data_IF_055239794529
#
_entry.id   IF_055239794529
#
_cell.length_a   1.000
_cell.length_b   1.000
_cell.length_c   1.000
_cell.angle_alpha   90.00
_cell.angle_beta   90.00
_cell.angle_gamma   90.00
#
_symmetry.space_group_name_H-M   'P 1'
#
loop_
_entity.id
_entity.type
_entity.pdbx_description
1 polymer ?
#
# COMPACT_ATOMS: atom_id res chain seq x y z
N UNK A 1 -16.98 -4.29 -5.99
CA UNK A 1 -15.58 -4.28 -6.34
C UNK A 1 -14.63 -5.34 -5.30
N UNK A 2 -14.46 -5.84 -6.03
CA UNK A 2 -13.08 -6.51 -5.38
C UNK A 2 -11.93 -6.55 -5.09
N UNK A 3 -10.71 -6.57 -4.18
CA UNK A 3 -9.57 -6.40 -4.33
C UNK A 3 -8.91 -5.91 -5.49
N UNK A 4 -8.83 -7.14 -6.62
CA UNK A 4 -8.29 -7.64 -7.58
C UNK A 4 -8.75 -6.50 -8.91
N UNK A 5 -10.12 -6.42 -8.78
CA UNK A 5 -11.07 -5.25 -9.87
C UNK A 5 -10.13 -3.65 -9.38
N UNK A 6 -10.34 -3.46 -7.77
CA UNK A 6 -9.70 -2.08 -7.45
C UNK A 6 -8.00 -1.97 -8.25
N UNK A 7 -7.09 -2.96 -7.97
CA UNK A 7 -5.75 -3.23 -8.45
C UNK A 7 -6.00 -2.59 -9.95
N UNK A 8 -6.82 -3.46 -10.87
CA UNK A 8 -6.84 -3.02 -12.18
C UNK A 8 -7.70 -1.86 -12.84
N UNK A 9 -8.48 -1.01 -11.27
CA UNK A 9 -8.41 0.02 -11.81
C UNK A 9 -7.54 1.17 -11.86
N UNK A 10 -6.99 1.22 -10.96
CA UNK A 10 -5.78 1.64 -10.41
C UNK A 10 -4.68 1.72 -11.90
N UNK A 11 -4.39 0.22 -12.25
CA UNK A 11 -3.33 0.14 -13.33
C UNK A 11 -3.69 0.62 -14.66
N UNK A 12 -4.58 0.57 -14.91
CA UNK A 12 -5.70 1.16 -15.93
C UNK A 12 -5.58 3.03 -15.83
N UNK A 13 -5.77 3.38 -14.61
CA UNK A 13 -5.62 4.71 -14.68
C UNK A 13 -4.14 5.46 -15.03
N UNK A 14 -3.41 4.65 -14.47
CA UNK A 14 -1.67 5.03 -14.54
C UNK A 14 -1.87 4.67 -16.37
N UNK A 15 -1.92 3.69 -16.82
CA UNK A 15 -1.77 3.47 -18.30
C UNK A 15 -2.72 4.73 -19.06
N UNK A 16 -3.74 5.21 -18.65
CA UNK A 16 -4.53 5.96 -19.55
C UNK A 16 -4.00 7.63 -19.49
N UNK A 17 -3.10 8.10 -18.19
CA UNK A 17 -2.18 8.99 -18.06
C UNK A 17 -0.99 8.62 -18.52
N UNK A 18 -0.51 7.84 -18.84
CA UNK A 18 0.84 8.07 -19.59
C UNK A 18 1.95 7.83 -18.06
N UNK A 19 1.49 7.59 -16.96
CA UNK A 19 1.73 7.62 -15.43
C UNK A 19 2.47 6.23 -15.27
N UNK A 20 3.91 6.08 -15.02
CA UNK A 20 4.81 4.61 -14.89
C UNK A 20 4.13 4.43 -13.25
N UNK A 21 3.96 2.56 -13.92
CA UNK A 21 3.71 1.99 -12.12
C UNK A 21 4.99 1.85 -11.49
N UNK A 22 4.90 1.82 -10.27
CA UNK A 22 6.36 1.17 -9.41
C UNK A 22 6.27 -0.03 -9.60
N UNK A 23 7.29 -0.53 -9.86
CA UNK A 23 7.62 -1.86 -9.59
C UNK A 23 7.83 -2.38 -8.47
N UNK A 24 8.42 -3.97 -8.22
CA UNK A 24 7.89 -4.30 -6.71
C UNK A 24 9.41 -3.22 -6.01
N UNK A 25 10.52 -3.26 -6.44
CA UNK A 25 11.55 -3.38 -6.37
C UNK A 25 11.91 -1.32 -5.87
N UNK A 26 10.89 -0.67 -6.01
CA UNK A 26 11.24 1.10 -6.29
C UNK A 26 10.94 1.18 -5.16
N UNK A 27 11.35 2.49 -4.72
CA UNK A 27 12.36 2.82 -3.48
C UNK A 27 11.14 3.81 -2.43
N UNK A 28 10.44 4.22 -3.37
CA UNK A 28 9.51 4.73 -2.87
C UNK A 28 7.97 4.00 -2.42
N UNK A 29 7.82 2.82 -2.82
CA UNK A 29 6.97 1.79 -2.39
C UNK A 29 7.50 1.09 -1.16
N UNK A 30 8.79 1.13 -1.07
CA UNK A 30 9.36 0.51 0.51
C UNK A 30 9.16 1.56 1.55
N UNK A 31 9.60 2.96 1.46
CA UNK A 31 9.41 3.88 2.04
C UNK A 31 7.99 4.21 2.49
N UNK A 32 7.23 4.13 1.46
CA UNK A 32 5.56 4.12 1.96
C UNK A 32 5.17 3.02 3.21
N UNK A 33 5.97 1.39 2.79
CA UNK A 33 5.85 0.47 3.78
C UNK A 33 6.43 0.82 5.14
N UNK A 34 7.56 1.37 4.95
CA UNK A 34 8.16 1.82 5.83
C UNK A 34 7.56 2.79 7.20
N UNK A 35 6.74 3.61 6.35
CA UNK A 35 6.04 4.56 7.01
C UNK A 35 4.75 4.05 7.63
N UNK A 36 4.34 3.27 7.74
CA UNK A 36 3.36 2.37 8.52
C UNK A 36 2.00 3.17 8.59
N UNK A 37 1.50 4.00 7.63
CA UNK A 37 0.34 5.15 7.73
C UNK A 37 -0.78 4.54 8.14
N UNK A 38 -1.63 5.23 9.13
CA UNK A 38 -2.47 4.51 9.96
C UNK A 38 -3.96 5.39 9.14
N UNK A 39 -3.91 5.88 8.35
CA UNK A 39 -4.65 6.69 7.65
C UNK A 39 -4.68 7.74 6.38
N UNK A 40 -5.53 7.61 5.52
CA UNK A 40 -5.80 8.08 4.07
C UNK A 40 -5.24 9.86 4.24
N UNK A 41 -5.26 10.35 5.52
CA UNK A 41 -4.79 11.78 5.00
C UNK A 41 -3.18 11.72 5.68
N UNK A 42 -2.42 10.86 5.95
CA UNK A 42 -0.87 10.37 6.27
C UNK A 42 -0.71 9.78 4.94
N UNK A 43 -0.97 9.02 4.38
CA UNK A 43 -1.17 8.59 3.08
C UNK A 43 -0.84 10.08 2.08
N UNK A 44 -1.66 11.03 2.22
CA UNK A 44 -1.60 11.74 1.33
C UNK A 44 -0.68 13.00 1.10
N UNK A 45 -0.75 13.16 2.87
CA UNK A 45 0.55 14.04 2.94
C UNK A 45 1.80 13.49 2.44
N UNK A 46 2.22 12.55 2.90
CA UNK A 46 3.39 11.63 2.01
C UNK A 46 3.33 11.31 0.79
N UNK A 47 2.41 11.22 -0.30
CA UNK A 47 2.18 11.32 -1.69
C UNK A 47 2.23 13.05 -2.22
N UNK A 48 1.97 13.91 -1.10
CA UNK A 48 2.77 15.70 -1.49
C UNK A 48 3.87 15.62 -1.41
N UNK A 49 4.82 15.43 -0.05
CA UNK A 49 5.85 15.48 0.14
C UNK A 49 7.20 14.27 -1.00
N UNK A 50 6.65 13.27 -1.49
CA UNK A 50 7.34 12.49 -2.26
C UNK A 50 7.35 12.89 -3.67
N UNK A 51 6.29 13.88 -4.35
CA UNK A 51 6.23 14.83 -5.54
C UNK A 51 7.01 16.03 -5.14
N UNK A 52 6.55 16.28 -4.26
CA UNK A 52 7.68 18.18 -4.08
C UNK A 52 9.20 17.27 -4.16
N UNK A 53 9.69 16.04 -3.15
CA UNK A 53 11.18 15.70 -3.75
C UNK A 53 11.30 15.23 -5.24
N UNK A 54 10.42 14.94 -6.06
CA UNK A 54 10.86 14.23 -7.30
C UNK A 54 11.03 15.24 -8.19
N UNK A 55 10.41 16.33 -8.24
CA UNK A 55 10.54 17.86 -8.75
C UNK A 55 11.70 18.32 -8.44
N UNK A 56 12.21 18.46 -7.14
CA UNK A 56 13.66 19.02 -6.29
C UNK A 56 14.54 18.47 -6.78
N UNK A 57 14.73 17.01 -7.10
CA UNK A 57 15.81 16.14 -8.17
C UNK A 57 15.70 16.61 -8.98
N UNK A 58 15.03 17.24 -10.09
CA UNK A 58 15.34 17.46 -11.49
C UNK A 58 15.88 18.90 -11.62
N UNK A 59 16.24 19.69 -10.16
CA UNK A 59 16.25 21.29 -10.40
C UNK A 59 18.28 21.07 -9.93
N UNK A 60 18.70 20.51 -9.49
CA UNK A 60 20.10 20.08 -9.08
C UNK A 60 20.86 19.59 -10.03
N UNK A 61 20.55 19.17 -11.07
CA UNK A 61 21.28 18.59 -12.17
C UNK A 61 21.51 19.89 -13.70
N UNK A 62 21.69 21.09 -13.42
CA UNK A 62 22.31 22.26 -14.46
C UNK A 62 23.77 22.87 -13.60
N UNK A 63 24.21 22.52 -13.77
CA UNK A 63 26.00 23.50 -14.11
C UNK A 63 26.65 22.48 -15.53
N UNK A 64 26.04 22.81 -16.38
CA UNK A 64 27.07 22.30 -17.38
C UNK A 64 26.32 23.08 -19.18
N UNK A 65 27.13 23.94 -19.44
CA UNK A 65 26.57 24.72 -20.23
C UNK A 65 26.04 24.48 -21.83
N UNK A 66 25.06 24.94 -21.92
CA UNK A 66 24.32 25.60 -23.55
C UNK A 66 23.37 24.08 -24.16
N UNK A 67 22.06 24.40 -24.34
CA UNK A 67 21.47 24.46 -25.25
C UNK A 67 19.95 24.76 -24.77
N UNK A 68 18.97 25.74 -25.69
CA UNK A 68 17.44 25.73 -25.83
C UNK A 68 16.97 24.38 -25.89
N UNK A 69 16.40 24.02 -24.92
CA UNK A 69 14.83 23.56 -25.21
C UNK A 69 14.18 23.49 -23.77
N UNK A 70 13.09 24.18 -24.57
CA UNK A 70 11.49 24.68 -23.36
C UNK A 70 11.40 23.57 -22.33
N UNK A 71 12.54 22.93 -21.16
CA UNK A 71 11.44 22.35 -20.02
C UNK A 71 10.12 23.14 -19.53
N UNK A 72 9.52 22.14 -19.34
CA UNK A 72 8.00 22.26 -19.02
C UNK A 72 8.21 22.12 -17.57
N UNK A 73 8.38 23.23 -16.93
CA UNK A 73 8.11 23.11 -15.20
C UNK A 73 7.04 22.21 -14.89
N UNK A 74 7.57 20.64 -14.85
CA UNK A 74 6.69 20.01 -14.19
C UNK A 74 5.94 20.20 -12.75
N UNK A 75 5.07 20.35 -12.61
CA UNK A 75 4.88 21.09 -11.14
C UNK A 75 4.45 20.30 -10.46
N UNK A 76 4.19 19.72 -9.17
CA UNK A 76 4.19 18.73 -8.15
C UNK A 76 2.71 18.53 -7.96
N UNK A 77 1.86 18.95 -8.48
CA UNK A 77 0.39 18.88 -8.34
C UNK A 77 0.11 17.60 -9.97
N UNK A 78 1.00 17.73 -10.89
CA UNK A 78 0.30 17.11 -11.84
C UNK A 78 1.44 15.72 -11.47
N UNK A 79 2.17 15.33 -10.66
CA UNK A 79 2.50 14.45 -9.95
C UNK A 79 1.58 13.27 -8.96
N UNK A 80 0.87 14.13 -8.25
CA UNK A 80 -0.15 13.64 -7.40
C UNK A 80 -1.21 12.72 -7.66
N UNK A 81 -1.66 12.53 -9.06
CA UNK A 81 -2.46 11.66 -9.05
C UNK A 81 -1.49 10.04 -9.53
N UNK A 82 -0.36 10.08 -9.89
CA UNK A 82 0.39 8.90 -10.57
C UNK A 82 1.03 8.54 -9.16
N UNK A 83 1.39 9.48 -8.42
CA UNK A 83 1.91 8.88 -6.90
C UNK A 83 0.55 7.89 -5.89
N UNK A 84 -0.08 8.86 -5.84
CA UNK A 84 -1.53 8.69 -5.05
C UNK A 84 -2.07 7.26 -5.86
N UNK A 85 -1.95 7.08 -7.24
CA UNK A 85 -2.51 5.69 -7.71
C UNK A 85 -1.57 4.34 -7.03
N UNK A 86 -0.28 4.61 -7.26
CA UNK A 86 0.88 3.62 -7.03
C UNK A 86 0.51 3.82 -5.72
N UNK A 87 0.84 4.69 -4.56
CA UNK A 87 0.30 4.62 -3.64
C UNK A 87 -0.42 3.67 -3.08
N UNK A 88 -1.59 3.87 -3.69
CA UNK A 88 -3.12 2.77 -3.67
C UNK A 88 -2.44 1.51 -3.91
N UNK A 89 -1.98 0.80 -5.55
CA UNK A 89 -1.17 -0.43 -6.09
C UNK A 89 -0.51 -0.75 -4.50
N UNK A 90 0.35 0.28 -4.13
CA UNK A 90 1.09 -0.62 -3.22
C UNK A 90 0.03 -1.28 -1.49
N UNK A 91 -0.20 -0.19 -1.24
CA UNK A 91 -1.14 -0.45 0.16
C UNK A 91 -2.04 -1.82 -0.74
N UNK A 92 -2.88 -2.05 -1.51
CA UNK A 92 -3.52 -3.28 -1.82
C UNK A 92 -2.44 -4.44 -1.81
N UNK A 93 -1.28 -4.54 -2.06
CA UNK A 93 -0.47 -5.61 -2.21
C UNK A 93 0.08 -5.90 -0.79
N UNK A 94 0.22 -4.97 -0.03
CA UNK A 94 0.27 -5.44 1.35
C UNK A 94 -0.93 -5.86 2.28
N UNK A 95 -2.09 -5.45 1.92
CA UNK A 95 -3.23 -5.84 2.57
C UNK A 95 -3.65 -7.02 2.03
N UNK A 96 -3.18 -7.97 1.19
CA UNK A 96 -3.66 -8.87 0.36
C UNK A 96 -2.43 -9.55 1.37
N UNK A 97 -1.34 -9.39 1.15
CA UNK A 97 -0.56 -10.24 2.00
C UNK A 97 -0.54 -10.19 3.64
N UNK A 98 -1.29 -9.30 3.84
CA UNK A 98 -1.75 -9.10 5.13
C UNK A 98 -3.30 -10.45 6.03
N UNK A 99 -4.27 -10.17 4.86
CA UNK A 99 -5.23 -11.07 4.50
C UNK A 99 -4.60 -12.82 4.25
N UNK A 100 -3.66 -12.67 3.38
CA UNK A 100 -3.23 -14.08 3.70
C UNK A 100 -2.64 -14.63 4.56
N UNK A 101 -2.13 -14.07 5.35
CA UNK A 101 -1.32 -14.45 6.64
C UNK A 101 -2.45 -14.62 7.83
N UNK A 102 -3.17 -14.15 7.54
CA UNK A 102 -4.83 -14.15 8.38
C UNK A 102 -5.36 -15.47 8.54
N UNK A 103 -5.65 -15.65 6.89
CA UNK A 103 -6.33 -16.76 6.60
C UNK A 103 -5.42 -18.58 7.02
N UNK A 104 -4.30 -17.68 7.32
CA UNK A 104 -2.68 -19.19 7.27
C UNK A 104 -3.37 -19.60 9.12
N UNK A 105 -3.06 -17.94 9.48
CA UNK A 105 -2.96 -18.61 11.14
C UNK A 105 -4.26 -19.11 11.31
N UNK A 106 -5.17 -18.49 10.86
CA UNK A 106 -6.69 -18.84 11.37
C UNK A 106 -6.57 -20.41 11.22
N UNK A 107 -6.01 -20.58 9.78
CA UNK A 107 -6.14 -22.61 9.61
C UNK A 107 -5.45 -22.93 10.61
N UNK A 108 -4.08 -22.77 10.98
CA UNK A 108 -3.51 -22.98 11.79
C UNK A 108 -3.98 -23.27 13.28
N UNK A 109 -4.52 -21.89 14.00
CA UNK A 109 -5.55 -22.19 15.42
C UNK A 109 -6.85 -23.13 14.83
N UNK A 110 -7.68 -23.24 13.96
CA UNK A 110 -8.32 -24.79 13.56
C UNK A 110 -7.50 -25.74 13.98
N UNK A 111 -6.43 -26.71 12.97
CA UNK A 111 -6.06 -27.48 12.81
C UNK A 111 -5.31 -27.75 14.23
N UNK A 112 -5.07 -26.84 15.08
CA UNK A 112 -4.05 -27.06 16.72
C UNK A 112 -4.86 -27.02 17.84
N UNK A 113 -5.95 -25.65 17.72
CA UNK A 113 -6.76 -25.60 19.15
C UNK A 113 -8.49 -26.22 19.00
N UNK A 114 -8.94 -26.79 17.85
CA UNK A 114 -9.97 -27.14 17.69
C UNK A 114 -10.56 -25.76 16.78
N UNK A 115 -11.99 -26.05 16.44
CA UNK A 115 -12.95 -25.86 15.57
C UNK A 115 -13.99 -24.32 16.80
N UNK A 116 -14.41 -23.56 16.60
CA UNK A 116 -15.35 -22.34 17.99
C UNK A 116 -15.75 -23.49 18.21
N UNK A 117 -16.82 -24.70 17.73
CA UNK A 117 -17.62 -25.37 18.67
C UNK A 117 -16.82 -26.04 19.94
N UNK A 118 -15.51 -26.51 19.48
CA UNK A 118 -15.11 -27.70 19.93
C UNK A 118 -14.56 -26.76 21.38
N UNK A 119 -13.93 -25.49 21.09
CA UNK A 119 -13.39 -24.43 21.80
C UNK A 119 -14.41 -23.93 22.76
N UNK A 120 -15.60 -23.90 22.39
CA UNK A 120 -16.69 -23.39 23.21
C UNK A 120 -17.42 -25.04 23.81
N UNK A 121 -17.25 -25.93 23.56
CA UNK A 121 -17.42 -27.33 24.73
C UNK A 121 -17.16 -26.97 25.48
N UNK A 122 -15.27 -26.87 24.81
CA UNK A 122 -14.23 -27.14 25.94
C UNK A 122 -14.08 -25.96 27.02
N UNK A 123 -14.94 -24.94 27.03
CA UNK A 123 -14.84 -23.97 28.19
C UNK A 123 -16.28 -23.82 28.97
N UNK A 124 -17.53 -24.59 28.10
CA UNK A 124 -18.30 -24.79 29.16
C UNK A 124 -18.17 -26.10 30.24
N UNK A 125 -17.68 -26.91 29.33
CA UNK A 125 -17.18 -28.12 30.21
C UNK A 125 -16.59 -27.98 31.48
N UNK A 126 -15.31 -26.83 31.18
CA UNK A 126 -14.67 -26.51 31.76
C UNK A 126 -15.13 -25.82 33.50
N UNK A 127 -16.45 -24.74 33.01
CA UNK A 127 -17.09 -23.94 33.60
C UNK A 127 -18.19 -24.86 34.48
N UNK A 128 -18.66 -25.95 34.17
CA UNK A 128 -19.27 -26.79 34.87
C UNK A 128 -18.87 -27.68 35.80
N UNK A 129 -17.43 -28.16 35.74
CA UNK A 129 -16.61 -28.42 36.53
C UNK A 129 -15.92 -27.86 37.55
N UNK A 130 -15.77 -26.79 37.30
CA UNK A 130 -15.53 -25.28 38.38
C UNK A 130 -17.08 -24.72 39.38
N UNK A 131 -17.77 -25.02 38.52
CA UNK A 131 -19.13 -24.85 39.38
C UNK A 131 -19.20 -25.87 41.07
N UNK A 132 -19.30 -24.95 42.29
CA UNK A 132 -19.42 -26.05 43.69
C UNK A 132 -21.15 -26.27 43.74
#
# INVERSE_FOLDING_TARGET
ASLEELKLDYEDFLRQRGAAQWQREHPLRQELIDRRCQTADEVAAWVVEAAKRSVGRGQSSEMSTSSTVSTKSTKPSDLYPGFSANAVLTLLAVACALLDRQVTRLAADFATAGGFTERLYRVRTNNRRTQP
#
